data_IF_010112203731
#
_entry.id   IF_010112203731
#
_cell.length_a   1.000
_cell.length_b   1.000
_cell.length_c   1.000
_cell.angle_alpha   90.00
_cell.angle_beta   90.00
_cell.angle_gamma   90.00
#
_symmetry.space_group_name_H-M   'P 1'
#
loop_
_entity.id
_entity.type
_entity.pdbx_description
1 polymer ?
#
# COMPACT_ATOMS: atom_id res chain seq x y z
N UNK A 1 -4.84 -2.66 -9.49
CA UNK A 1 -3.17 -3.15 -9.55
C UNK A 1 -2.71 -2.60 -9.03
N UNK A 2 -1.69 -3.15 -7.87
CA UNK A 2 -1.09 -2.22 -7.01
C UNK A 2 0.68 -1.36 -7.52
N UNK A 3 0.56 -1.31 -9.23
CA UNK A 3 1.68 -1.64 -10.06
C UNK A 3 1.59 0.58 -10.37
N UNK A 4 0.41 1.33 -9.59
CA UNK A 4 0.76 2.28 -9.87
C UNK A 4 0.18 3.16 -7.89
N UNK A 5 0.71 2.73 -7.00
CA UNK A 5 0.27 2.84 -5.81
C UNK A 5 1.74 3.28 -5.05
N UNK A 6 2.62 3.23 -5.29
CA UNK A 6 4.01 3.67 -5.14
C UNK A 6 4.91 4.01 -6.24
N UNK A 7 5.78 5.25 -6.07
CA UNK A 7 7.08 5.60 -6.82
C UNK A 7 7.14 6.20 -8.22
N UNK A 8 6.09 6.45 -8.52
CA UNK A 8 5.92 6.43 -10.33
C UNK A 8 4.81 8.07 -10.19
N UNK A 9 5.41 8.97 -10.38
CA UNK A 9 4.95 10.28 -10.79
C UNK A 9 4.70 10.21 -12.10
N UNK A 10 3.47 9.78 -12.31
CA UNK A 10 2.29 9.72 -13.68
C UNK A 10 1.88 10.87 -14.51
N UNK A 11 2.57 12.03 -14.07
CA UNK A 11 2.16 13.50 -14.51
C UNK A 11 0.81 13.72 -13.90
N UNK A 12 0.00 14.74 -14.63
CA UNK A 12 -1.37 15.82 -14.72
C UNK A 12 -1.82 15.15 -14.55
N UNK A 13 -2.68 14.11 -13.18
CA UNK A 13 -3.40 13.03 -13.26
C UNK A 13 -4.40 14.22 -11.99
N UNK A 14 -5.44 14.97 -12.55
CA UNK A 14 -6.22 15.84 -11.68
C UNK A 14 -7.09 15.08 -10.74
N UNK A 15 -7.47 13.86 -11.07
CA UNK A 15 -8.35 13.11 -10.21
C UNK A 15 -7.88 11.45 -10.41
N UNK A 16 -8.08 10.58 -8.78
CA UNK A 16 -7.99 9.36 -8.82
C UNK A 16 -9.43 8.79 -8.72
N UNK A 17 -9.96 7.94 -9.57
CA UNK A 17 -11.23 7.00 -9.37
C UNK A 17 -10.82 5.65 -8.51
N UNK A 18 -11.41 5.59 -7.37
CA UNK A 18 -10.86 4.48 -6.87
C UNK A 18 -11.87 3.25 -6.96
N UNK A 19 -12.01 2.36 -7.78
CA UNK A 19 -13.39 1.35 -7.77
C UNK A 19 -12.81 0.58 -6.54
N UNK A 20 -14.04 0.18 -5.95
CA UNK A 20 -14.51 -0.91 -5.09
C UNK A 20 -13.71 -0.26 -3.38
N UNK A 21 -13.81 -0.77 -2.47
CA UNK A 21 -12.69 -0.31 -1.34
C UNK A 21 -11.49 -0.68 -1.18
N UNK A 22 -10.67 0.65 -1.41
CA UNK A 22 -9.33 0.30 -1.05
C UNK A 22 -8.74 -0.55 -0.07
N UNK A 23 -9.61 -1.36 1.10
CA UNK A 23 -8.95 -1.98 2.09
C UNK A 23 -8.30 -1.06 3.17
N UNK A 24 -7.67 -0.36 2.91
CA UNK A 24 -6.84 0.27 3.83
C UNK A 24 -7.03 1.53 3.51
N UNK A 25 -6.90 2.37 4.65
CA UNK A 25 -6.56 4.07 4.55
C UNK A 25 -5.36 4.83 4.17
N UNK A 26 -3.80 4.15 4.20
CA UNK A 26 -2.67 4.13 3.83
C UNK A 26 -3.01 4.12 2.57
N UNK A 27 -3.60 2.75 1.74
CA UNK A 27 -3.66 2.52 0.45
C UNK A 27 -4.27 3.89 -0.75
N UNK A 28 -5.46 4.12 0.36
CA UNK A 28 -6.22 5.66 -0.35
C UNK A 28 -5.63 6.42 -0.78
N UNK A 29 -4.86 6.84 0.67
CA UNK A 29 -4.41 8.47 0.74
C UNK A 29 -3.31 8.33 -0.77
N UNK A 30 -1.96 7.02 -0.26
CA UNK A 30 -1.26 7.20 -1.25
C UNK A 30 -1.78 6.96 -2.96
N UNK A 31 -2.65 6.60 -2.96
CA UNK A 31 -3.20 6.75 -4.52
C UNK A 31 -3.90 7.85 -4.88
N UNK A 32 -4.72 8.45 -4.25
CA UNK A 32 -5.27 9.81 -4.07
C UNK A 32 -4.26 11.12 -4.25
N UNK A 33 -3.28 10.71 -3.19
CA UNK A 33 -2.08 11.85 -3.25
C UNK A 33 -1.26 11.78 -4.78
N UNK A 34 -1.37 10.87 -5.53
CA UNK A 34 -1.27 10.93 -6.93
C UNK A 34 -1.73 12.01 -8.12
N UNK A 35 -3.04 12.56 -7.35
CA UNK A 35 -3.89 13.04 -8.40
C UNK A 35 -3.37 14.76 -7.78
N UNK A 36 -2.96 15.76 -8.64
CA UNK A 36 -2.32 17.30 -8.84
C UNK A 36 -1.27 16.97 -7.60
N UNK A 37 -0.23 16.15 -7.87
CA UNK A 37 0.71 15.96 -6.89
C UNK A 37 1.88 17.04 -7.32
N UNK A 38 2.02 18.06 -6.59
CA UNK A 38 3.13 19.21 -6.15
C UNK A 38 2.13 19.96 -5.09
N UNK A 39 3.50 20.72 -4.42
CA UNK A 39 3.66 21.31 -3.61
C UNK A 39 2.17 22.40 -3.45
N UNK A 40 1.67 22.08 -2.52
CA UNK A 40 0.44 23.32 -1.97
C UNK A 40 -0.91 22.89 -3.07
N UNK A 41 -1.17 21.78 -3.73
CA UNK A 41 -2.02 21.58 -4.69
C UNK A 41 -2.58 20.47 -3.33
N UNK A 42 -4.05 20.72 -4.21
CA UNK A 42 -4.99 19.59 -3.14
C UNK A 42 -5.07 18.26 -3.91
N UNK A 43 -5.02 17.17 -3.93
CA UNK A 43 -5.32 16.32 -4.43
C UNK A 43 -6.59 15.63 -4.62
N UNK A 44 -7.21 15.04 -5.95
CA UNK A 44 -8.78 14.57 -5.69
C UNK A 44 -9.04 13.67 -5.66
N UNK A 45 -9.85 13.01 -5.41
CA UNK A 45 -9.67 11.08 -5.09
C UNK A 45 -11.49 10.87 -4.92
N UNK A 46 -12.57 10.11 -5.83
CA UNK A 46 -13.51 9.33 -5.57
C UNK A 46 -13.53 8.17 -5.48
N UNK A 47 -14.34 7.80 -4.71
CA UNK A 47 -14.38 6.09 -4.23
C UNK A 47 -15.74 5.47 -4.73
N UNK A 48 -15.93 4.40 -5.69
CA UNK A 48 -16.58 3.98 -6.12
C UNK A 48 -16.57 2.68 -5.65
N UNK A 49 -17.60 2.73 -4.52
CA UNK A 49 -18.05 1.29 -4.00
C UNK A 49 -19.71 0.84 -4.47
N UNK A 50 -19.65 -0.25 -5.37
CA UNK A 50 -20.87 -0.85 -6.14
C UNK A 50 -20.76 -2.43 -5.96
N UNK A 51 -19.81 -3.13 -4.99
CA UNK A 51 -19.77 -4.82 -5.30
C UNK A 51 -20.77 -5.35 -4.33
N UNK A 52 -21.15 -4.81 -3.05
CA UNK A 52 -21.91 -5.27 -1.99
C UNK A 52 -22.30 -4.14 -0.75
N UNK A 53 -22.43 -4.45 0.02
CA UNK A 53 -22.85 -3.78 1.08
C UNK A 53 -21.56 -3.82 2.29
N UNK A 54 -20.75 -4.81 2.38
CA UNK A 54 -19.89 -4.78 3.12
C UNK A 54 -18.59 -3.76 2.57
N UNK A 55 -18.43 -3.45 1.35
CA UNK A 55 -17.46 -2.96 0.53
C UNK A 55 -18.19 -1.51 0.73
N UNK A 56 -19.20 -0.92 0.73
CA UNK A 56 -19.90 0.47 0.99
C UNK A 56 -19.45 1.13 2.04
N UNK A 57 -19.68 -0.37 3.34
CA UNK A 57 -19.48 -0.21 4.76
C UNK A 57 -17.60 0.45 4.70
N UNK A 58 -17.20 -0.59 4.24
CA UNK A 58 -15.43 -0.55 4.50
C UNK A 58 -15.03 0.32 4.04
N UNK A 59 -15.25 0.95 2.91
CA UNK A 59 -15.17 2.32 2.15
C UNK A 59 -15.60 3.66 2.53
N UNK A 60 -16.91 3.73 3.45
CA UNK A 60 -17.09 4.69 4.20
C UNK A 60 -16.16 4.53 5.28
N UNK A 61 -16.08 3.47 6.47
CA UNK A 61 -14.58 3.63 7.40
C UNK A 61 -13.34 4.59 7.08
N UNK A 62 -13.07 3.93 5.99
CA UNK A 62 -12.02 4.55 5.39
C UNK A 62 -11.70 5.64 4.52
N UNK A 63 -12.58 5.89 4.09
CA UNK A 63 -13.29 7.46 3.31
C UNK A 63 -13.23 8.32 5.18
N UNK A 64 -13.78 8.29 5.68
CA UNK A 64 -13.79 8.73 7.44
C UNK A 64 -12.51 8.82 8.02
N UNK A 65 -11.67 7.84 8.08
CA UNK A 65 -10.68 7.41 9.07
C UNK A 65 -9.81 8.30 7.49
N UNK A 66 -9.23 8.30 6.32
CA UNK A 66 -8.69 9.30 5.82
C UNK A 66 -8.74 10.54 5.95
N UNK A 67 -9.52 11.09 5.68
CA UNK A 67 -10.34 12.60 6.28
C UNK A 67 -10.02 13.19 7.85
N UNK A 68 -9.87 11.75 9.03
CA UNK A 68 -9.15 11.87 9.80
C UNK A 68 -7.45 11.91 9.94
N UNK A 69 -7.27 11.53 9.15
CA UNK A 69 -5.91 11.00 8.80
C UNK A 69 -4.98 10.23 10.08
N UNK A 70 -5.91 9.29 10.40
CA UNK A 70 -5.94 8.14 10.69
C UNK A 70 -5.65 6.88 10.02
N UNK A 71 -4.72 6.97 9.65
CA UNK A 71 -3.81 5.49 9.01
C UNK A 71 -3.47 4.23 9.84
N UNK A 72 -3.45 3.16 9.20
CA UNK A 72 -3.22 1.52 10.24
C UNK A 72 -1.82 1.81 10.72
N UNK A 73 -1.45 1.16 11.78
CA UNK A 73 0.17 0.88 12.54
C UNK A 73 0.52 -0.11 11.55
N UNK A 74 1.75 0.41 11.12
CA UNK A 74 3.09 -0.22 10.64
C UNK A 74 3.62 -1.65 11.42
N UNK A 75 2.97 -2.49 11.47
CA UNK A 75 3.88 -3.99 12.72
C UNK A 75 4.38 -4.30 11.51
N UNK A 76 5.97 -4.31 11.88
CA UNK A 76 6.82 -5.30 11.59
C UNK A 76 6.49 -6.87 12.28
N UNK A 77 6.57 -7.57 11.18
CA UNK A 77 6.47 -9.05 11.67
C UNK A 77 7.94 -9.72 12.23
N UNK A 78 7.85 -10.15 13.29
CA UNK A 78 8.78 -10.35 14.61
C UNK A 78 9.02 -11.68 14.54
N UNK A 79 9.94 -12.19 14.08
CA UNK A 79 10.65 -13.95 13.98
C UNK A 79 9.83 -14.74 12.69
N UNK A 80 9.99 -13.86 12.04
CA UNK A 80 9.92 -14.45 10.79
C UNK A 80 11.03 -15.78 10.20
N UNK A 81 10.78 -16.78 10.25
CA UNK A 81 11.54 -17.48 9.92
C UNK A 81 11.55 -18.35 9.17
N UNK A 82 10.35 -18.29 8.39
CA UNK A 82 9.87 -18.69 7.03
C UNK A 82 10.79 -17.97 6.34
N UNK A 83 10.69 -16.76 6.10
CA UNK A 83 11.57 -15.76 5.08
C UNK A 83 12.70 -16.03 5.74
N UNK A 84 13.35 -16.36 6.91
CA UNK A 84 14.68 -16.09 7.36
C UNK A 84 15.46 -17.25 6.14
N UNK A 85 14.90 -18.66 6.83
CA UNK A 85 14.99 -19.91 5.79
C UNK A 85 14.94 -19.64 4.33
N UNK A 86 14.08 -19.11 3.86
CA UNK A 86 13.69 -18.56 2.25
C UNK A 86 15.22 -17.67 2.01
N UNK A 87 15.42 -17.00 2.34
CA UNK A 87 16.56 -16.19 2.51
C UNK A 87 18.27 -16.82 2.74
N UNK A 88 18.44 -17.67 3.51
CA UNK A 88 19.05 -18.68 3.97
C UNK A 88 19.31 -19.44 2.76
N UNK A 89 17.96 -20.08 1.79
CA UNK A 89 18.18 -20.61 0.66
C UNK A 89 18.68 -20.01 -0.58
N UNK A 90 17.77 -18.56 -0.69
CA UNK A 90 18.25 -18.27 -1.94
C UNK A 90 19.72 -17.85 -1.90
N UNK A 91 20.48 -17.56 -0.62
CA UNK A 91 21.72 -16.93 -0.43
C UNK A 91 22.75 -18.29 -0.84
N UNK A 92 22.63 -19.68 -0.02
CA UNK A 92 23.42 -20.84 -0.65
C UNK A 92 23.12 -21.18 -2.29
N UNK A 93 22.48 -20.63 -3.42
CA UNK A 93 21.87 -20.97 -4.77
C UNK A 93 23.12 -19.90 -5.21
N UNK A 94 23.42 -18.55 -4.50
CA UNK A 94 24.20 -17.72 -5.31
C UNK A 94 26.07 -18.01 -4.77
N UNK A 95 26.03 -18.44 -3.55
CA UNK A 95 26.99 -19.16 -2.64
C UNK A 95 27.03 -20.34 -2.68
N UNK A 96 27.47 -21.05 -3.23
CA UNK A 96 27.76 -22.75 -2.55
C UNK A 96 27.80 -23.12 -1.11
N UNK A 97 28.35 -22.31 -0.37
CA UNK A 97 28.77 -22.77 0.82
C UNK A 97 28.41 -21.29 2.12
N UNK A 98 27.83 -21.03 3.30
CA UNK A 98 27.95 -20.27 4.57
C UNK A 98 28.37 -20.81 5.44
N UNK A 99 29.11 -20.11 5.64
CA UNK A 99 29.63 -20.57 7.30
C UNK A 99 28.63 -19.96 8.34
N UNK A 100 28.54 -20.45 9.33
CA UNK A 100 27.51 -20.15 10.63
C UNK A 100 27.75 -19.27 11.23
N UNK A 101 29.36 -18.19 11.34
CA UNK A 101 29.61 -17.30 11.65
C UNK A 101 28.67 -15.99 10.68
N UNK A 102 28.96 -16.42 9.56
CA UNK A 102 28.24 -15.37 8.69
C UNK A 102 26.49 -14.92 8.78
N UNK A 103 26.34 -16.09 9.09
CA UNK A 103 24.22 -15.96 9.47
C UNK A 103 24.24 -14.75 10.64
#
# INVERSE_FOLDING_TARGET
TSSLELGIDIGLADLVVQYSSPREVARLLQRVGRSGHGVGRSSKGIVIATVNLDDIIESGVILRRARQNKVEDAKIPMSSWDVLSHQIAGLLLDVDEIGKDEL
#
